data_IF_507927767624
#
_entry.id   IF_507927767624
#
_cell.length_a   1.000
_cell.length_b   1.000
_cell.length_c   1.000
_cell.angle_alpha   90.00
_cell.angle_beta   90.00
_cell.angle_gamma   90.00
#
_symmetry.space_group_name_H-M   'P 1'
#
loop_
_entity.id
_entity.type
_entity.pdbx_description
1 polymer ?
#
# COMPACT_ATOMS: atom_id res chain seq x y z
N UNK A 1 -5.90 16.16 -21.21
CA UNK A 1 -6.64 15.02 -20.95
C UNK A 1 -6.66 13.17 -20.83
N UNK A 2 -5.34 12.80 -20.55
CA UNK A 2 -4.68 11.20 -20.55
C UNK A 2 -3.58 11.62 -19.33
N UNK A 3 -4.00 11.62 -17.85
CA UNK A 3 -2.79 10.50 -16.84
C UNK A 3 -3.88 9.76 -15.57
N UNK A 4 -4.96 9.28 -16.00
CA UNK A 4 -5.73 8.03 -15.32
C UNK A 4 -5.43 6.83 -15.79
N UNK A 5 -4.33 6.35 -16.62
CA UNK A 5 -4.31 5.35 -17.98
C UNK A 5 -3.69 4.17 -16.87
N UNK A 6 -3.03 4.40 -15.83
CA UNK A 6 -2.27 3.47 -14.94
C UNK A 6 -3.03 2.46 -14.43
N UNK A 7 -4.32 3.18 -13.72
CA UNK A 7 -5.48 2.22 -12.97
C UNK A 7 -6.38 1.68 -13.38
N UNK A 8 -7.41 2.30 -14.26
CA UNK A 8 -8.56 1.51 -15.01
C UNK A 8 -7.70 -0.07 -15.85
N UNK A 9 -6.75 0.51 -16.16
CA UNK A 9 -6.97 -1.12 -17.95
C UNK A 9 -5.82 -2.21 -16.62
N UNK A 10 -4.82 -1.72 -15.66
CA UNK A 10 -3.90 -2.29 -15.09
C UNK A 10 -5.09 -3.03 -14.21
N UNK A 11 -6.18 -2.77 -13.49
CA UNK A 11 -6.86 -2.85 -12.47
C UNK A 11 -8.00 -3.90 -13.08
N UNK A 12 -8.64 -3.43 -14.62
CA UNK A 12 -9.01 -4.61 -15.59
C UNK A 12 -8.35 -6.34 -15.52
N UNK A 13 -6.90 -6.08 -15.86
CA UNK A 13 -6.10 -7.30 -16.03
C UNK A 13 -6.39 -8.21 -14.95
N UNK A 14 -6.83 -7.90 -13.86
CA UNK A 14 -6.92 -8.73 -12.16
C UNK A 14 -7.91 -8.65 -12.19
N UNK A 15 -9.11 -10.14 -11.92
CA UNK A 15 -10.20 -9.17 -11.50
C UNK A 15 -9.83 -9.16 -9.46
N UNK A 16 -11.03 -8.04 -9.07
CA UNK A 16 -10.71 -7.95 -8.19
C UNK A 16 -12.18 -8.56 -7.51
N UNK A 17 -11.42 -9.32 -6.48
CA UNK A 17 -12.17 -10.08 -5.87
C UNK A 17 -12.61 -9.12 -4.63
N UNK A 18 -13.89 -9.03 -4.19
CA UNK A 18 -14.57 -8.44 -3.35
C UNK A 18 -14.24 -9.06 -1.78
N UNK A 19 -14.06 -8.78 -0.80
CA UNK A 19 -14.16 -9.91 0.30
C UNK A 19 -15.14 -9.61 1.19
N UNK A 20 -16.26 -10.41 1.46
CA UNK A 20 -17.45 -10.00 2.17
C UNK A 20 -17.15 -9.82 4.09
N UNK A 21 -17.64 -9.08 4.54
CA UNK A 21 -17.51 -9.26 6.03
C UNK A 21 -18.24 -9.91 6.59
N UNK A 22 -17.77 -10.77 7.74
CA UNK A 22 -18.19 -11.68 8.31
C UNK A 22 -17.43 -12.84 9.00
N UNK A 23 -17.45 -13.91 9.51
CA UNK A 23 -17.06 -15.33 10.00
C UNK A 23 -16.63 -15.92 8.57
N UNK A 24 -16.15 -16.57 8.21
CA UNK A 24 -15.61 -17.55 6.86
C UNK A 24 -15.40 -16.80 5.66
N UNK A 25 -15.83 -15.67 5.61
CA UNK A 25 -14.98 -14.31 4.65
C UNK A 25 -14.00 -14.84 3.82
N UNK A 26 -13.10 -14.51 4.86
CA UNK A 26 -11.77 -15.34 4.22
C UNK A 26 -11.42 -17.09 3.17
N UNK A 27 -12.29 -17.54 3.61
CA UNK A 27 -12.41 -19.00 2.89
C UNK A 27 -13.33 -18.94 1.45
N UNK A 28 -14.02 -17.99 1.32
CA UNK A 28 -15.02 -17.71 0.63
C UNK A 28 -13.70 -16.97 -0.19
N UNK A 29 -13.18 -16.45 -0.13
CA UNK A 29 -12.34 -15.41 -1.26
C UNK A 29 -11.50 -16.44 -1.35
N UNK A 30 -10.32 -17.12 -0.44
CA UNK A 30 -9.85 -18.71 -1.18
C UNK A 30 -10.43 -19.39 -2.12
N UNK A 31 -11.35 -19.53 -1.61
CA UNK A 31 -12.26 -20.37 -3.04
C UNK A 31 -12.25 -19.91 -4.63
N UNK A 32 -12.44 -18.15 -3.65
CA UNK A 32 -12.74 -17.68 -5.41
C UNK A 32 -11.70 -17.51 -6.06
N UNK A 33 -10.09 -17.08 -5.62
CA UNK A 33 -9.12 -17.30 -5.62
C UNK A 33 -8.80 -18.60 -6.74
N UNK A 34 -8.91 -19.50 -5.94
CA UNK A 34 -8.23 -20.96 -6.61
C UNK A 34 -9.36 -21.49 -8.04
N UNK A 35 -10.34 -21.23 -7.84
CA UNK A 35 -11.25 -21.18 -9.45
C UNK A 35 -10.75 -20.01 -10.21
N UNK A 36 -10.08 -19.16 -10.42
CA UNK A 36 -9.11 -17.88 -11.22
C UNK A 36 -8.61 -18.44 -11.26
N UNK A 37 -7.58 -19.14 -10.59
CA UNK A 37 -6.64 -19.73 -11.02
C UNK A 37 -6.42 -21.05 -11.53
N UNK A 38 -7.45 -22.09 -11.34
CA UNK A 38 -7.90 -23.41 -12.08
C UNK A 38 -8.07 -23.10 -13.38
N UNK A 39 -8.62 -21.67 -13.66
CA UNK A 39 -9.03 -21.11 -14.80
C UNK A 39 -7.81 -20.63 -15.71
N UNK A 40 -6.29 -21.00 -15.56
CA UNK A 40 -5.22 -20.36 -16.02
C UNK A 40 -4.76 -18.78 -15.51
N UNK A 41 -5.58 -17.83 -14.83
CA UNK A 41 -5.63 -16.80 -14.82
C UNK A 41 -4.68 -16.43 -13.64
N UNK A 42 -4.09 -15.09 -13.55
CA UNK A 42 -3.27 -14.53 -12.09
C UNK A 42 -4.24 -13.73 -11.57
N UNK A 43 -4.08 -13.38 -9.94
CA UNK A 43 -5.12 -12.61 -9.34
C UNK A 43 -4.38 -12.08 -8.84
N UNK A 44 -5.15 -10.92 -8.57
CA UNK A 44 -4.33 -9.62 -7.67
C UNK A 44 -4.75 -9.41 -6.22
N UNK A 45 -4.41 -9.48 -5.05
CA UNK A 45 -5.19 -9.38 -3.69
C UNK A 45 -4.64 -8.50 -2.62
N UNK A 46 -5.42 -7.91 -2.50
CA UNK A 46 -4.66 -6.96 -1.41
C UNK A 46 -3.90 -7.51 -0.17
N UNK A 47 -3.39 -7.16 0.83
CA UNK A 47 -2.47 -8.18 1.60
C UNK A 47 -3.18 -7.76 3.20
N UNK A 48 -4.62 -7.08 3.19
CA UNK A 48 -5.12 -6.90 4.25
C UNK A 48 -6.49 -6.23 3.91
N UNK A 49 -7.45 -6.32 4.89
CA UNK A 49 -8.35 -5.72 4.65
C UNK A 49 -8.79 -4.30 4.87
N UNK A 50 -8.49 -3.68 3.46
CA UNK A 50 -8.42 -2.41 3.79
C UNK A 50 -7.49 -1.54 3.49
N UNK A 51 -7.27 -0.05 3.24
CA UNK A 51 -5.88 0.65 3.24
C UNK A 51 -5.28 1.05 5.08
N UNK A 52 -4.31 0.92 4.78
CA UNK A 52 -3.41 1.37 5.63
C UNK A 52 -3.94 2.89 6.03
N UNK A 53 -3.96 3.25 7.31
CA UNK A 53 -4.66 4.45 7.62
C UNK A 53 -3.24 5.18 8.23
N UNK A 54 -2.24 4.61 9.13
CA UNK A 54 -1.02 5.30 9.53
C UNK A 54 -0.04 5.09 8.23
N UNK A 55 -0.40 4.71 7.00
CA UNK A 55 0.67 4.49 5.78
C UNK A 55 1.40 3.21 6.43
N UNK A 56 1.34 2.43 7.04
CA UNK A 56 1.79 0.97 7.31
C UNK A 56 1.09 -0.27 6.81
N UNK A 57 1.80 -0.47 5.78
CA UNK A 57 1.20 -1.82 5.16
C UNK A 57 1.67 -2.87 5.98
N UNK A 58 1.19 -4.11 6.56
CA UNK A 58 0.61 -5.25 6.88
C UNK A 58 0.20 -6.27 6.41
N UNK A 59 1.23 -6.99 5.88
CA UNK A 59 0.61 -8.31 5.17
C UNK A 59 -0.39 -8.86 6.35
N UNK A 60 -1.93 -9.36 6.51
CA UNK A 60 -2.51 -10.18 7.33
C UNK A 60 -2.29 -11.79 7.76
N UNK A 61 -1.68 -12.26 8.05
CA UNK A 61 -1.55 -13.65 7.86
C UNK A 61 -2.53 -14.71 7.53
N UNK A 62 -3.73 -14.27 8.25
CA UNK A 62 -4.96 -15.01 8.46
C UNK A 62 -5.25 -15.30 6.25
N UNK A 63 -4.72 -14.15 5.99
CA UNK A 63 -5.12 -14.42 3.91
C UNK A 63 -4.31 -15.67 3.49
N UNK A 64 -3.51 -15.71 3.79
CA UNK A 64 -2.23 -16.88 3.36
C UNK A 64 -3.02 -18.37 3.86
N UNK A 65 -3.37 -18.26 5.01
CA UNK A 65 -4.21 -19.65 5.66
C UNK A 65 -4.97 -19.63 5.13
N UNK A 66 -6.01 -18.60 4.70
CA UNK A 66 -7.38 -19.27 3.99
C UNK A 66 -6.99 -19.41 2.60
N UNK A 67 -6.24 -18.75 1.95
CA UNK A 67 -5.69 -19.78 0.62
C UNK A 67 -5.64 -21.03 0.62
N UNK A 68 -4.11 -21.19 1.49
CA UNK A 68 -3.91 -22.55 1.71
C UNK A 68 -5.26 -23.89 1.90
N UNK A 69 -6.17 -23.00 2.63
CA UNK A 69 -7.19 -23.99 3.20
C UNK A 69 -8.21 -23.94 2.23
N UNK A 70 -8.13 -23.33 1.25
CA UNK A 70 -9.21 -23.22 0.32
C UNK A 70 -8.70 -24.27 -0.65
N UNK A 71 -7.31 -24.32 -0.87
CA UNK A 71 -6.56 -24.96 -2.13
C UNK A 71 -6.67 -26.28 -1.24
N UNK A 72 -6.67 -26.92 0.48
CA UNK A 72 -6.88 -28.06 0.37
C UNK A 72 -5.08 -28.40 0.81
N UNK A 73 -4.49 -27.55 0.89
CA UNK A 73 -3.28 -27.92 0.66
C UNK A 73 -2.17 -27.74 2.06
N UNK A 74 -1.53 -27.63 2.66
CA UNK A 74 -0.59 -27.72 3.70
C UNK A 74 0.26 -25.80 2.94
N UNK A 75 0.85 -25.07 3.94
CA UNK A 75 0.73 -23.69 3.41
C UNK A 75 2.04 -23.71 2.77
N UNK A 76 3.28 -24.35 2.95
CA UNK A 76 4.29 -24.61 2.46
C UNK A 76 4.03 -25.16 0.85
N UNK A 77 3.66 -26.37 0.83
CA UNK A 77 2.90 -26.48 -0.69
C UNK A 77 2.24 -25.99 -1.51
N UNK A 78 1.11 -25.04 -0.84
CA UNK A 78 0.31 -23.95 -1.58
C UNK A 78 1.41 -22.96 -2.06
N UNK A 79 2.33 -22.84 -0.91
CA UNK A 79 3.65 -21.53 -1.37
C UNK A 79 4.36 -21.92 -2.70
N UNK A 80 4.51 -23.09 -2.57
CA UNK A 80 5.35 -23.41 -3.96
C UNK A 80 4.87 -23.92 -4.90
N UNK A 81 3.53 -24.42 -4.64
CA UNK A 81 2.67 -24.56 -6.33
C UNK A 81 2.27 -23.42 -6.75
N UNK A 82 1.95 -22.23 -5.81
CA UNK A 82 1.14 -20.73 -5.95
C UNK A 82 2.49 -20.00 -6.36
N UNK A 83 2.22 -19.45 -7.14
CA UNK A 83 3.57 -18.28 -7.38
C UNK A 83 2.49 -16.88 -6.41
N UNK A 84 3.17 -16.55 -5.78
CA UNK A 84 3.03 -15.63 -4.55
C UNK A 84 3.82 -14.54 -4.96
N UNK A 85 3.61 -13.52 -5.59
CA UNK A 85 4.54 -12.41 -6.38
C UNK A 85 4.17 -11.31 -5.01
N UNK A 86 5.16 -10.41 -4.56
CA UNK A 86 4.58 -9.47 -3.26
C UNK A 86 4.60 -7.97 -4.61
N UNK A 87 3.85 -7.28 -4.31
CA UNK A 87 4.07 -6.16 -5.11
C UNK A 87 3.80 -4.66 -4.86
N UNK A 88 4.59 -3.40 -4.56
CA UNK A 88 4.96 -2.43 -4.52
C UNK A 88 4.23 -2.01 -5.36
N UNK A 89 3.45 -0.87 -4.87
CA UNK A 89 2.66 0.38 -5.51
C UNK A 89 2.63 1.25 -4.78
N UNK A 90 3.93 2.35 -5.54
CA UNK A 90 4.38 3.48 -4.72
C UNK A 90 3.63 5.02 -5.65
N UNK A 91 2.62 5.66 -5.36
CA UNK A 91 2.32 6.67 -5.33
C UNK A 91 3.13 8.11 -5.04
N UNK A 92 3.53 9.44 -6.04
CA UNK A 92 3.52 10.54 -5.58
C UNK A 92 3.04 11.30 -4.76
N UNK A 93 1.63 11.00 -4.62
CA UNK A 93 0.27 11.62 -3.78
C UNK A 93 -0.27 10.78 -3.33
N UNK A 94 -1.24 11.00 -2.41
CA UNK A 94 -2.07 9.49 -1.41
C UNK A 94 -3.53 10.93 -2.10
N UNK A 95 -4.46 10.48 -3.25
CA UNK A 95 -5.32 11.12 -3.00
C UNK A 95 -6.60 10.97 -1.53
N UNK A 96 -6.38 10.02 -1.30
CA UNK A 96 -6.70 9.69 0.28
C UNK A 96 -6.27 10.01 1.65
N UNK A 97 -5.03 11.07 1.55
CA UNK A 97 -4.79 11.63 2.56
C UNK A 97 -5.62 12.20 3.43
N UNK A 98 -6.36 12.72 2.82
CA UNK A 98 -7.28 13.34 4.45
C UNK A 98 -8.20 12.20 5.03
N UNK A 99 -8.80 11.41 4.44
CA UNK A 99 -9.10 10.47 4.88
C UNK A 99 -8.86 9.14 5.36
N UNK A 100 -7.43 8.89 5.26
CA UNK A 100 -6.13 8.36 6.62
C UNK A 100 -6.55 9.47 7.58
N UNK A 101 -5.99 10.26 7.64
CA UNK A 101 -5.13 11.30 8.47
C UNK A 101 -6.78 11.37 9.47
N UNK A 102 -7.89 11.70 8.99
CA UNK A 102 -9.03 11.48 10.00
C UNK A 102 -8.96 10.56 10.66
N UNK A 103 -8.77 9.01 9.96
CA UNK A 103 -8.94 7.65 10.63
C UNK A 103 -7.62 7.20 11.20
N UNK A 104 -6.68 8.06 11.48
CA UNK A 104 -5.59 8.08 11.95
C UNK A 104 -5.69 7.26 13.07
N UNK A 105 -5.02 6.24 14.11
CA UNK A 105 -5.28 5.98 15.28
C UNK A 105 -4.92 6.81 16.32
N UNK A 106 -3.71 7.57 16.05
CA UNK A 106 -3.73 8.81 17.22
C UNK A 106 -4.55 9.80 17.33
N UNK A 107 -5.97 10.03 16.56
CA UNK A 107 -6.88 10.63 16.34
C UNK A 107 -7.86 9.99 17.18
N UNK A 108 -7.58 9.06 18.04
CA UNK A 108 -8.59 8.36 19.03
C UNK A 108 -10.20 8.74 19.49
N UNK A 109 -11.45 9.52 18.51
CA UNK A 109 -12.58 9.19 19.36
C UNK A 109 -13.72 9.63 18.13
N UNK A 110 -13.39 9.60 16.64
CA UNK A 110 -13.87 9.79 15.78
C UNK A 110 -15.32 8.67 15.27
N UNK A 111 -16.25 8.32 15.82
CA UNK A 111 -16.72 7.38 14.78
C UNK A 111 -16.80 6.55 13.58
N UNK A 112 -16.14 5.80 13.34
CA UNK A 112 -15.90 5.14 11.70
C UNK A 112 -16.99 5.26 10.84
N UNK A 113 -16.70 6.62 10.33
CA UNK A 113 -18.35 6.66 9.10
C UNK A 113 -18.45 5.23 8.37
N UNK A 114 -19.45 4.57 8.23
CA UNK A 114 -19.72 3.26 7.86
C UNK A 114 -19.12 3.23 5.85
N UNK A 115 -19.17 4.25 5.62
CA UNK A 115 -18.58 4.96 4.32
C UNK A 115 -16.99 5.27 4.03
N UNK A 116 -16.61 5.15 5.57
CA UNK A 116 -15.02 5.85 5.18
C UNK A 116 -14.27 5.43 4.20
N UNK A 117 -14.54 3.57 4.53
CA UNK A 117 -13.45 2.96 3.83
C UNK A 117 -13.76 3.28 2.02
N UNK A 118 -15.05 3.09 1.58
CA UNK A 118 -15.51 3.23 0.50
C UNK A 118 -15.09 4.72 -0.07
N UNK A 119 -14.99 5.70 0.95
CA UNK A 119 -14.89 7.26 0.08
C UNK A 119 -13.07 6.93 -0.46
N UNK A 120 -12.71 6.47 0.97
CA UNK A 120 -10.91 6.04 0.15
C UNK A 120 -10.36 5.61 -0.59
N UNK A 121 -11.26 4.52 -1.10
CA UNK A 121 -10.94 3.58 -1.64
C UNK A 121 -11.11 4.24 -3.53
N UNK A 122 -12.28 5.28 -3.37
CA UNK A 122 -12.80 5.55 -4.86
C UNK A 122 -11.68 6.94 -4.93
N UNK A 123 -11.73 7.55 -3.67
CA UNK A 123 -10.74 9.02 -3.57
C UNK A 123 -9.44 8.03 -4.47
N UNK A 124 -8.84 7.32 -3.75
CA UNK A 124 -7.33 6.34 -3.97
C UNK A 124 -7.71 5.77 -5.91
N UNK A 125 -8.53 5.84 -6.44
CA UNK A 125 -9.04 5.38 -7.57
C UNK A 125 -8.79 6.42 -8.59
N UNK A 126 -9.74 7.38 -8.89
CA UNK A 126 -10.02 8.28 -9.13
C UNK A 126 -8.98 9.79 -8.81
N UNK A 127 -8.64 10.19 -7.81
CA UNK A 127 -7.92 11.25 -7.32
C UNK A 127 -6.13 10.75 -8.47
N UNK A 128 -5.93 12.34 -8.33
CA UNK A 128 -4.22 12.51 -9.29
C UNK A 128 -3.71 12.11 -7.99
N UNK A 129 -2.51 10.71 -8.27
CA UNK A 129 -1.44 10.07 -7.95
C UNK A 129 -0.01 10.44 -8.25
N UNK A 130 -0.19 11.84 -8.62
CA UNK A 130 1.21 12.38 -9.73
C UNK A 130 1.88 10.80 -10.42
N UNK A 131 3.00 10.98 -10.20
CA UNK A 131 3.30 9.85 -10.65
C UNK A 131 3.44 8.23 -9.86
N UNK A 132 3.64 6.97 -10.69
CA UNK A 132 3.47 5.91 -9.85
C UNK A 132 4.00 5.01 -10.73
N UNK A 133 4.87 4.39 -9.49
CA UNK A 133 5.50 3.18 -10.23
C UNK A 133 5.07 1.88 -9.51
N UNK A 134 5.57 0.61 -10.17
CA UNK A 134 4.73 -0.69 -9.70
C UNK A 134 6.04 -1.49 -9.78
N UNK A 135 6.33 -2.11 -8.66
CA UNK A 135 7.94 -3.39 -8.79
C UNK A 135 7.17 -4.26 -8.42
N UNK A 136 7.11 -5.35 -9.18
CA UNK A 136 6.81 -7.06 -8.92
C UNK A 136 7.87 -7.63 -7.96
N UNK A 137 8.13 -7.91 -6.78
CA UNK A 137 9.26 -9.00 -6.33
C UNK A 137 9.61 -10.02 -7.15
N UNK A 138 10.32 -11.27 -6.27
CA UNK A 138 10.50 -12.49 -6.82
C UNK A 138 8.94 -12.89 -5.98
N UNK A 139 8.82 -14.24 -6.24
CA UNK A 139 7.73 -15.21 -5.52
C UNK A 139 8.32 -15.39 -4.37
N UNK A 140 7.61 -15.89 -2.90
CA UNK A 140 7.67 -15.55 -1.80
C UNK A 140 8.25 -17.29 -1.79
N UNK A 141 9.27 -17.62 -1.25
CA UNK A 141 10.03 -18.79 -0.90
C UNK A 141 8.85 -19.68 -0.09
N UNK A 142 8.93 -21.16 -0.10
CA UNK A 142 8.22 -21.88 0.53
C UNK A 142 8.48 -21.79 2.15
N UNK A 143 7.11 -21.78 2.80
CA UNK A 143 7.33 -21.03 4.50
C UNK A 143 6.62 -21.93 4.97
N UNK A 144 6.95 -22.37 6.58
CA UNK A 144 6.23 -23.32 7.18
C UNK A 144 4.63 -22.87 7.86
N UNK A 145 4.88 -21.37 7.90
CA UNK A 145 3.89 -20.42 8.73
C UNK A 145 3.29 -19.11 8.09
N UNK A 146 2.05 -18.88 8.47
CA UNK A 146 1.56 -17.91 7.74
C UNK A 146 2.42 -16.39 8.19
N UNK A 147 3.05 -16.36 9.47
CA UNK A 147 3.38 -15.11 9.81
C UNK A 147 4.84 -14.77 9.16
N UNK A 148 5.80 -16.01 9.20
CA UNK A 148 6.30 -16.18 8.08
C UNK A 148 6.29 -15.85 6.69
N UNK A 149 5.81 -16.34 6.22
CA UNK A 149 5.33 -15.74 4.99
C UNK A 149 4.96 -14.07 4.94
N UNK A 150 3.90 -13.38 5.25
CA UNK A 150 3.84 -12.32 5.61
C UNK A 150 4.50 -11.34 5.79
N UNK A 151 5.73 -11.89 6.66
CA UNK A 151 6.75 -11.11 6.90
C UNK A 151 7.61 -10.67 5.96
N UNK A 152 8.18 -11.51 4.67
CA UNK A 152 8.68 -11.77 3.66
C UNK A 152 8.02 -10.77 2.65
N UNK A 153 6.64 -11.20 2.52
CA UNK A 153 6.07 -10.33 2.18
C UNK A 153 6.09 -8.79 1.99
N UNK A 154 6.03 -8.10 3.61
CA UNK A 154 5.98 -6.84 3.53
C UNK A 154 7.80 -6.69 3.71
N UNK A 155 8.78 -6.81 3.55
CA UNK A 155 9.71 -7.12 4.02
C UNK A 155 10.23 -6.50 2.24
N UNK A 156 9.70 -7.18 0.95
CA UNK A 156 9.87 -7.23 -0.01
C UNK A 156 9.21 -5.84 -0.31
N UNK A 157 8.07 -5.82 -0.24
CA UNK A 157 7.47 -4.69 -0.09
C UNK A 157 8.03 -3.25 0.03
N UNK A 158 8.49 -3.37 1.40
CA UNK A 158 9.12 -2.30 1.85
C UNK A 158 10.52 -2.12 1.38
N UNK A 159 11.49 -2.97 0.83
CA UNK A 159 12.56 -2.82 0.00
C UNK A 159 12.56 -2.52 -1.06
N UNK A 160 11.34 -2.76 -2.03
CA UNK A 160 11.21 -2.49 -2.93
C UNK A 160 10.04 -1.28 -3.40
N UNK A 161 9.31 -0.79 -2.02
CA UNK A 161 8.66 0.44 -2.12
C UNK A 161 9.74 2.01 -3.02
N UNK A 162 8.98 2.35 -4.31
CA UNK A 162 9.95 3.46 -4.53
C UNK A 162 9.92 4.70 -3.93
N UNK A 163 10.45 5.23 -3.09
CA UNK A 163 10.81 6.72 -2.38
C UNK A 163 10.60 7.79 -3.22
N UNK A 164 9.81 8.69 -3.50
CA UNK A 164 9.33 9.80 -3.87
C UNK A 164 9.83 10.73 -2.98
N UNK A 165 10.19 11.76 -3.79
CA UNK A 165 11.00 13.14 -2.82
C UNK A 165 9.58 13.40 -1.93
N UNK A 166 8.56 13.13 -2.12
CA UNK A 166 7.69 13.79 -1.48
C UNK A 166 7.62 12.82 -0.23
N UNK A 167 8.22 11.93 -0.07
CA UNK A 167 8.36 11.17 0.87
C UNK A 167 9.80 11.35 1.84
N UNK A 168 10.57 11.72 0.97
CA UNK A 168 11.90 12.82 1.68
C UNK A 168 11.41 13.55 2.48
N UNK A 169 10.82 14.88 1.63
CA UNK A 169 10.11 16.38 2.23
C UNK A 169 9.63 16.05 3.59
N UNK A 170 9.04 14.89 3.51
CA UNK A 170 8.26 14.83 5.04
C UNK A 170 8.80 14.09 5.92
N UNK A 171 9.48 13.23 5.33
CA UNK A 171 10.53 12.89 7.09
C UNK A 171 11.54 13.69 7.31
N UNK A 172 12.24 14.25 6.39
CA UNK A 172 13.08 15.43 6.96
C UNK A 172 12.39 16.73 8.09
N UNK A 173 11.52 17.14 7.54
CA UNK A 173 10.68 17.95 7.98
C UNK A 173 9.91 17.20 9.23
N UNK A 174 9.67 16.20 9.83
CA UNK A 174 9.40 15.09 10.89
C UNK A 174 10.33 14.69 12.18
N UNK A 175 11.09 14.12 11.19
CA UNK A 175 12.35 13.69 12.20
C UNK A 175 13.40 15.02 12.01
N UNK A 176 13.65 15.80 13.20
CA UNK A 176 14.55 16.99 13.40
C UNK A 176 16.20 16.18 13.51
N UNK A 177 16.35 15.26 12.57
CA UNK A 177 17.25 14.42 11.46
C UNK A 177 17.65 15.77 10.74
N UNK A 178 18.40 16.70 10.96
CA UNK A 178 19.02 17.54 9.71
C UNK A 178 18.95 16.83 8.23
N UNK A 179 19.37 18.17 7.36
CA UNK A 179 19.20 17.54 5.76
C UNK A 179 19.80 16.21 5.84
N UNK A 180 18.91 15.00 5.32
CA UNK A 180 19.67 14.21 5.11
C UNK A 180 20.72 14.01 4.14
N UNK A 181 22.22 13.95 4.40
CA UNK A 181 23.21 14.62 3.23
C UNK A 181 22.88 13.19 2.15
N UNK A 182 22.41 12.14 2.16
CA UNK A 182 22.04 11.45 1.29
C UNK A 182 21.15 11.97 -0.50
N UNK A 183 21.35 13.34 -0.07
CA UNK A 183 20.43 14.33 -1.16
C UNK A 183 21.52 13.82 -2.41
N UNK A 184 22.79 13.81 -2.45
CA UNK A 184 24.15 14.13 -3.19
C UNK A 184 24.40 12.99 -3.83
N UNK A 185 23.63 12.14 -4.22
CA UNK A 185 24.06 10.89 -5.24
C UNK A 185 23.44 11.13 -6.31
N UNK A 186 22.57 11.78 -6.92
CA UNK A 186 22.18 12.35 -8.27
C UNK A 186 22.57 13.85 -8.75
N UNK A 187 22.76 14.04 -9.72
CA UNK A 187 22.34 15.28 -10.16
C UNK A 187 21.28 15.81 -10.39
N UNK A 188 20.06 16.07 -8.99
CA UNK A 188 18.99 16.34 -8.93
C UNK A 188 19.26 17.61 -9.75
N UNK A 189 17.63 17.70 -10.68
CA UNK A 189 17.42 19.05 -10.85
C UNK A 189 16.75 20.06 -9.22
N UNK A 190 17.50 20.79 -9.52
CA UNK A 190 17.01 22.05 -7.84
C UNK A 190 15.22 22.26 -8.08
N UNK A 191 15.02 22.55 -9.61
CA UNK A 191 13.47 22.78 -9.45
C UNK A 191 12.94 22.32 -10.02
N UNK A 192 13.01 20.88 -10.07
CA UNK A 192 12.16 19.27 -9.82
C UNK A 192 12.00 19.21 -8.11
N UNK A 193 12.99 19.53 -7.29
CA UNK A 193 13.02 18.92 -5.54
C UNK A 193 12.34 20.20 -5.50
N UNK A 194 12.30 21.71 -5.60
CA UNK A 194 11.73 22.63 -4.94
C UNK A 194 9.89 22.25 -5.94
N UNK A 195 9.92 21.79 -7.08
CA UNK A 195 8.36 21.66 -7.10
C UNK A 195 7.68 20.67 -6.51
N UNK A 196 8.53 19.80 -5.90
CA UNK A 196 7.68 18.68 -5.11
C UNK A 196 7.58 18.98 -3.56
N UNK A 197 8.60 19.50 -3.13
CA UNK A 197 8.48 20.05 -1.73
C UNK A 197 7.06 21.10 -1.92
N UNK A 198 7.07 22.71 -2.82
CA UNK A 198 5.78 23.43 -2.33
C UNK A 198 4.68 22.50 -2.94
N UNK A 199 5.02 21.50 -4.00
CA UNK A 199 3.75 20.34 -4.44
C UNK A 199 3.26 19.69 -3.23
N UNK A 200 3.49 19.19 -2.38
CA UNK A 200 3.39 18.61 -1.03
C UNK A 200 2.81 19.45 0.01
N UNK A 201 3.52 20.35 0.31
CA UNK A 201 3.20 21.66 0.76
C UNK A 201 1.49 21.92 1.06
N UNK A 202 1.70 22.25 -0.47
CA UNK A 202 0.11 23.01 -1.28
C UNK A 202 -1.09 21.86 -0.64
N UNK A 203 -0.70 20.63 -1.14
CA UNK A 203 -1.93 19.70 -0.74
C UNK A 203 -1.98 19.74 1.16
N UNK A 204 -1.10 19.86 2.05
CA UNK A 204 -1.04 19.47 3.34
C UNK A 204 -1.88 21.00 3.84
N UNK A 205 -1.60 21.78 3.16
CA UNK A 205 -2.33 23.35 3.53
C UNK A 205 -3.88 23.31 3.29
N UNK A 206 -4.51 22.50 2.15
CA UNK A 206 -5.67 22.10 2.29
C UNK A 206 -6.32 21.68 3.38
N UNK A 207 -5.55 20.75 4.20
CA UNK A 207 -6.36 20.03 5.10
C UNK A 207 -6.15 20.97 6.39
N UNK A 208 -7.39 20.69 7.24
CA UNK A 208 -7.45 21.07 8.36
C UNK A 208 -6.25 21.48 9.10
N UNK A 209 -5.79 22.41 10.25
CA UNK A 209 -4.46 22.22 10.84
C UNK A 209 -4.53 20.95 11.47
N UNK A 210 -4.90 20.26 12.13
CA UNK A 210 -5.14 19.35 13.27
C UNK A 210 -4.40 18.06 12.09
N UNK A 211 -4.63 17.79 11.19
CA UNK A 211 -4.44 16.63 10.18
C UNK A 211 -3.35 16.99 9.72
N UNK A 212 -2.33 18.03 9.50
CA UNK A 212 -1.55 18.28 8.62
C UNK A 212 -0.19 17.81 8.78
N UNK A 213 0.05 17.91 10.66
CA UNK A 213 1.61 16.89 10.93
C UNK A 213 0.84 15.20 10.70
N UNK A 214 -0.12 14.79 10.71
CA UNK A 214 -0.46 13.47 10.81
C UNK A 214 -0.55 13.24 9.62
N UNK A 215 -0.94 13.36 8.41
CA UNK A 215 -0.35 13.62 6.83
C UNK A 215 0.97 13.35 6.74
N UNK A 216 1.87 14.10 6.98
CA UNK A 216 3.48 14.72 7.34
C UNK A 216 3.49 13.08 7.34
N UNK A 217 3.11 12.34 8.97
CA UNK A 217 3.48 11.09 8.91
C UNK A 217 3.42 10.17 8.03
N UNK A 218 2.18 10.10 7.57
CA UNK A 218 2.05 9.30 6.11
C UNK A 218 2.92 9.37 5.47
N UNK A 219 3.29 10.32 4.78
CA UNK A 219 4.29 10.79 3.57
C UNK A 219 5.59 10.09 3.99
N UNK A 220 6.17 10.35 5.80
CA UNK A 220 7.18 10.15 5.98
C UNK A 220 7.43 8.76 6.00
N UNK A 221 6.18 7.93 6.16
CA UNK A 221 6.34 6.58 6.76
C UNK A 221 6.95 5.52 6.04
N UNK A 222 7.20 5.57 4.21
CA UNK A 222 7.66 4.93 3.29
C UNK A 222 9.37 4.65 3.90
N UNK A 223 9.69 5.86 4.08
CA UNK A 223 11.17 6.03 4.50
C UNK A 223 11.59 5.90 5.71
N UNK A 224 10.72 5.58 6.93
CA UNK A 224 10.96 5.24 8.35
C UNK A 224 11.03 3.97 8.12
N UNK A 225 10.05 3.24 7.85
CA UNK A 225 10.12 1.80 7.46
C UNK A 225 11.33 1.11 6.49
N UNK A 226 12.36 1.55 6.42
CA UNK A 226 13.52 1.36 5.26
C UNK A 226 14.84 1.30 6.43
N UNK A 227 14.79 2.29 7.43
CA UNK A 227 15.80 2.74 8.36
C UNK A 227 15.48 1.41 9.47
N UNK A 228 14.35 1.14 9.60
CA UNK A 228 14.12 0.03 10.76
C UNK A 228 14.31 -1.73 10.12
#
# INVERSE_FOLDING_TARGET
>A
LYENVFTRPFMRLFPTIPVPRGPGSGLVVGQRVERVLGEGRSVWLAQNRGRAKDGRNVTEPAILRNLAQAANLPLEEYLSSTRVIPVAVSAEYDPAIREKALQHPSLVQRRKHRLSDAVSCWQGLVGRKGRARVHFGAAIPPVKTALEAARAIDEHIVQNYFLWRTNSVAYDERCDAGPVNEWHALPVDLAYVFSRHRGLHRRIARLEERLRPIAMSIYAMPRLQRKA
#
